data_IF_004563770763
#
_entry.id   IF_004563770763
#
_cell.length_a   1.000
_cell.length_b   1.000
_cell.length_c   1.000
_cell.angle_alpha   90.00
_cell.angle_beta   90.00
_cell.angle_gamma   90.00
#
_symmetry.space_group_name_H-M   'P 1'
#
loop_
_entity.id
_entity.type
_entity.pdbx_description
1 polymer ?
#
# COMPACT_ATOMS: atom_id res chain seq x y z
N UNK A 1 -6.06 -1.46 -18.23
CA UNK A 1 -4.79 -0.53 -18.69
C UNK A 1 -4.54 0.30 -17.68
N UNK A 2 -3.51 0.02 -16.82
CA UNK A 2 -3.11 1.50 -16.01
C UNK A 2 -1.73 2.58 -16.60
N UNK A 3 -2.29 3.74 -16.93
CA UNK A 3 -1.36 4.62 -17.32
C UNK A 3 -1.16 5.52 -16.50
N UNK A 4 0.34 5.62 -16.46
CA UNK A 4 1.38 6.11 -15.18
C UNK A 4 1.82 7.12 -15.14
N UNK A 5 2.20 8.57 -15.25
CA UNK A 5 2.92 9.22 -15.61
C UNK A 5 4.16 9.14 -14.56
N UNK A 6 5.57 8.55 -15.04
CA UNK A 6 6.98 8.84 -14.72
C UNK A 6 7.60 9.66 -14.88
N UNK A 7 8.36 10.11 -14.02
CA UNK A 7 9.40 10.66 -13.86
C UNK A 7 10.22 10.73 -14.85
N UNK A 8 11.28 11.39 -15.57
CA UNK A 8 12.08 10.80 -16.82
C UNK A 8 13.14 10.06 -15.60
N UNK A 9 13.65 10.91 -14.99
CA UNK A 9 14.72 9.67 -14.15
C UNK A 9 14.24 8.36 -13.70
N UNK A 10 12.79 8.47 -13.41
CA UNK A 10 12.44 6.41 -13.13
C UNK A 10 12.65 6.13 -14.21
N UNK A 11 11.79 6.72 -15.57
CA UNK A 11 11.72 6.19 -16.85
C UNK A 11 13.19 5.21 -17.19
N UNK A 12 13.92 6.40 -16.91
CA UNK A 12 15.57 5.91 -17.42
C UNK A 12 16.01 5.23 -16.70
N UNK A 13 15.73 4.72 -15.57
CA UNK A 13 16.52 3.92 -15.25
C UNK A 13 15.43 2.29 -14.77
N UNK A 14 14.35 2.63 -15.38
CA UNK A 14 13.03 1.32 -16.11
C UNK A 14 13.47 0.86 -17.10
N UNK A 15 14.29 1.73 -18.02
CA UNK A 15 14.36 1.12 -19.69
C UNK A 15 15.82 0.48 -19.30
N UNK A 16 16.60 1.25 -17.92
CA UNK A 16 17.72 0.23 -18.62
C UNK A 16 18.14 -0.50 -17.79
N UNK A 17 17.42 -1.27 -16.70
CA UNK A 17 16.44 -2.07 -15.99
C UNK A 17 16.02 -3.26 -17.02
N UNK A 18 15.16 -2.95 -17.65
CA UNK A 18 14.60 -3.53 -18.76
C UNK A 18 15.68 -4.42 -19.50
N UNK A 19 16.36 -3.77 -20.71
CA UNK A 19 17.03 -3.55 -21.09
C UNK A 19 18.30 -5.19 -20.94
N UNK A 20 18.62 -5.00 -19.37
CA UNK A 20 19.75 -5.61 -18.95
C UNK A 20 19.37 -6.97 -18.24
N UNK A 21 17.92 -6.86 -18.27
CA UNK A 21 17.34 -8.40 -17.56
C UNK A 21 16.49 -8.92 -18.86
N UNK A 22 16.58 -8.48 -20.02
CA UNK A 22 15.40 -8.87 -21.12
C UNK A 22 13.88 -9.12 -20.31
N UNK A 23 13.48 -8.17 -19.58
CA UNK A 23 12.41 -7.99 -18.91
C UNK A 23 11.68 -6.78 -19.35
N UNK A 24 10.03 -6.75 -19.94
CA UNK A 24 9.55 -5.57 -19.65
C UNK A 24 9.49 -4.24 -18.98
N UNK A 25 8.64 -3.24 -19.17
CA UNK A 25 8.72 -2.51 -17.95
C UNK A 25 7.76 -2.90 -17.08
N UNK A 26 6.77 -2.97 -17.63
CA UNK A 26 5.45 -3.42 -17.34
C UNK A 26 5.31 -4.83 -15.88
N UNK A 27 6.59 -5.56 -16.00
CA UNK A 27 6.59 -7.18 -15.59
C UNK A 27 7.12 -6.28 -14.11
N UNK A 28 8.16 -4.89 -13.99
CA UNK A 28 8.74 -4.22 -12.64
C UNK A 28 7.34 -3.48 -12.15
N UNK A 29 7.08 -2.89 -12.97
CA UNK A 29 5.76 -2.07 -12.59
C UNK A 29 4.54 -3.36 -11.67
N UNK A 30 4.19 -4.35 -12.04
CA UNK A 30 3.48 -5.21 -11.72
C UNK A 30 4.37 -5.62 -10.50
N UNK A 31 5.17 -6.27 -10.40
CA UNK A 31 6.38 -6.62 -9.02
C UNK A 31 6.02 -5.32 -8.09
N UNK A 32 6.14 -4.45 -8.47
CA UNK A 32 6.45 -3.08 -7.22
C UNK A 32 5.29 -3.03 -6.67
N UNK A 33 3.96 -2.67 -7.73
CA UNK A 33 2.67 -2.78 -7.31
C UNK A 33 2.09 -3.88 -6.43
N UNK A 34 2.36 -4.81 -6.82
CA UNK A 34 2.05 -6.22 -6.09
C UNK A 34 2.80 -6.03 -4.56
N UNK A 35 4.10 -6.11 -4.67
CA UNK A 35 4.55 -5.59 -3.08
C UNK A 35 4.04 -4.65 -2.56
N UNK A 36 3.74 -3.28 -3.22
CA UNK A 36 3.17 -2.46 -2.44
C UNK A 36 2.17 -2.52 -1.49
N UNK A 37 1.31 -3.34 -2.30
CA UNK A 37 -0.14 -3.39 -2.00
C UNK A 37 0.24 -4.60 -0.75
N UNK A 38 0.71 -5.65 -1.15
CA UNK A 38 1.22 -6.57 -0.03
C UNK A 38 1.60 -5.82 1.22
N UNK A 39 2.88 -5.01 0.98
CA UNK A 39 2.85 -4.15 2.25
C UNK A 39 2.58 -3.29 3.24
N UNK A 40 1.34 -2.25 2.22
CA UNK A 40 0.84 -1.43 2.53
C UNK A 40 -0.96 -1.39 2.32
N UNK A 41 -1.20 -2.03 2.14
CA UNK A 41 -2.75 -2.12 1.73
C UNK A 41 -3.33 -1.90 3.06
N UNK A 42 -3.40 -2.87 4.05
CA UNK A 42 -4.07 -3.17 5.25
C UNK A 42 -3.47 -1.52 6.13
N UNK A 43 -2.53 -0.95 6.34
CA UNK A 43 -2.21 0.71 6.62
C UNK A 43 -2.71 1.62 6.20
N UNK A 44 -3.08 1.73 4.83
CA UNK A 44 -3.84 2.49 3.90
C UNK A 44 -5.51 2.42 4.41
N UNK A 45 -5.71 1.35 3.87
CA UNK A 45 -7.01 0.97 4.69
C UNK A 45 -7.35 1.64 6.29
N UNK A 46 -6.72 0.79 7.22
CA UNK A 46 -6.69 1.27 8.93
C UNK A 46 -6.36 3.65 8.79
N UNK A 47 -5.29 4.04 7.78
CA UNK A 47 -5.68 5.29 7.79
C UNK A 47 -6.76 5.92 7.21
N UNK A 48 -7.15 5.31 5.89
CA UNK A 48 -8.69 6.40 5.42
C UNK A 48 -9.36 6.12 6.84
N UNK A 49 -10.31 5.08 6.86
CA UNK A 49 -10.72 4.97 8.75
C UNK A 49 -10.84 6.35 9.23
N UNK A 50 -9.83 6.17 9.74
CA UNK A 50 -9.32 7.72 10.44
C UNK A 50 -9.33 8.92 9.95
N UNK A 51 -9.10 9.09 9.21
CA UNK A 51 -9.82 10.23 8.21
C UNK A 51 -10.81 10.55 8.03
N UNK A 52 -11.52 9.23 7.69
CA UNK A 52 -13.40 9.37 7.84
C UNK A 52 -13.85 9.99 9.20
N UNK A 53 -12.92 10.19 9.93
CA UNK A 53 -13.34 10.68 11.58
C UNK A 53 -14.55 9.91 12.20
N UNK A 54 -14.81 8.73 11.92
CA UNK A 54 -15.45 7.98 12.64
C UNK A 54 -15.25 7.74 13.66
N UNK A 55 -16.39 7.28 14.67
CA UNK A 55 -16.76 7.10 16.46
C UNK A 55 -15.46 6.76 16.89
N UNK A 56 -14.92 7.00 17.61
CA UNK A 56 -13.99 6.99 18.75
C UNK A 56 -14.21 6.04 19.65
N UNK A 57 -13.81 4.83 20.17
CA UNK A 57 -14.00 3.78 21.56
C UNK A 57 -12.93 4.72 22.25
N UNK A 58 -13.29 4.49 23.21
CA UNK A 58 -12.41 4.55 24.88
C UNK A 58 -11.70 3.07 25.07
N UNK A 59 -10.32 2.84 25.56
CA UNK A 59 -9.59 1.85 25.64
C UNK A 59 -11.29 0.78 26.65
N UNK A 60 -11.75 1.56 27.35
CA UNK A 60 -13.03 0.66 28.28
C UNK A 60 -14.14 -0.32 27.68
N UNK A 61 -14.08 0.35 26.39
CA UNK A 61 -15.40 0.16 25.40
C UNK A 61 -14.38 -0.42 23.97
N UNK A 62 -13.37 -0.28 23.68
CA UNK A 62 -12.63 -1.00 22.62
C UNK A 62 -12.73 -2.67 23.65
N UNK A 63 -11.84 -2.67 24.92
CA UNK A 63 -11.92 -3.85 25.26
C UNK A 63 -13.40 -4.77 25.18
N UNK A 64 -13.88 -4.33 26.18
CA UNK A 64 -15.24 -5.12 26.40
C UNK A 64 -15.78 -5.58 24.87
N UNK A 65 -15.99 -4.99 23.67
CA UNK A 65 -16.24 -5.19 22.30
C UNK A 65 -15.42 -6.13 22.10
N UNK A 66 -14.11 -6.46 21.95
CA UNK A 66 -13.32 -7.55 21.66
C UNK A 66 -13.01 -8.87 22.28
N UNK A 67 -13.88 -8.45 23.58
CA UNK A 67 -14.05 -9.47 24.87
C UNK A 67 -12.29 -9.72 25.66
N UNK A 68 -11.50 -8.85 25.85
CA UNK A 68 -10.29 -8.77 26.67
C UNK A 68 -10.94 -8.36 28.33
N UNK A 69 -10.55 -9.41 29.46
CA UNK A 69 -11.08 -8.77 30.10
C UNK A 69 -10.29 -7.85 30.69
N UNK A 70 -11.51 -7.37 31.80
CA UNK A 70 -11.59 -5.98 32.72
C UNK A 70 -10.08 -6.33 33.94
N UNK A 71 -8.97 -6.05 33.35
CA UNK A 71 -8.11 -5.56 34.14
C UNK A 71 -7.76 -3.88 34.73
#
# INVERSE_FOLDING_TARGET
MLSVRLSESVERRLSELSQKTKRTKSYYVECALERFLDEREDYLLALSRLEEKGPHLSLKEAKKHLGFPDE
#
